data_IF_095462644134
#
_entry.id   IF_095462644134
#
_cell.length_a   1.000
_cell.length_b   1.000
_cell.length_c   1.000
_cell.angle_alpha   90.00
_cell.angle_beta   90.00
_cell.angle_gamma   90.00
#
_symmetry.space_group_name_H-M   'P 1'
#
loop_
_entity.id
_entity.type
_entity.pdbx_description
1 polymer ?
#
# COMPACT_ATOMS: atom_id res chain seq x y z
N UNK A 1 28.47 -7.10 33.85
CA UNK A 1 29.08 -6.03 32.93
C UNK A 1 28.65 -6.33 31.60
N UNK A 2 27.05 -4.99 31.64
CA UNK A 2 26.36 -5.26 29.95
C UNK A 2 27.33 -4.49 29.25
N UNK A 3 28.15 -5.57 28.11
CA UNK A 3 28.97 -4.51 27.00
C UNK A 3 27.78 -3.86 26.22
N UNK A 4 28.04 -2.75 26.03
CA UNK A 4 27.19 -2.00 25.44
C UNK A 4 27.75 -2.26 23.93
N UNK A 5 26.78 -2.78 23.25
CA UNK A 5 27.04 -3.49 21.90
C UNK A 5 27.33 -1.86 20.72
N UNK A 6 28.46 -2.23 20.14
CA UNK A 6 28.55 -1.15 19.39
C UNK A 6 27.57 -1.08 17.80
N UNK A 7 27.41 -0.17 17.48
CA UNK A 7 26.45 -0.16 16.41
C UNK A 7 27.10 0.26 15.15
N UNK A 8 27.07 -0.12 13.86
CA UNK A 8 27.79 -0.20 12.84
C UNK A 8 26.55 0.33 11.86
N UNK A 9 27.43 1.00 10.32
CA UNK A 9 26.53 1.30 9.12
C UNK A 9 27.49 0.50 8.11
N UNK A 10 27.37 -0.04 7.32
CA UNK A 10 27.94 -0.55 5.96
C UNK A 10 27.02 -0.44 5.18
N UNK A 11 27.63 -0.41 3.77
CA UNK A 11 27.27 0.12 2.65
C UNK A 11 27.70 -1.49 1.80
N UNK A 12 25.93 -1.58 1.00
CA UNK A 12 26.21 -2.81 -0.14
C UNK A 12 25.69 -1.65 -1.26
N UNK A 13 26.61 -2.23 -2.72
CA UNK A 13 26.13 -1.94 -3.49
C UNK A 13 25.10 -2.95 -4.54
N UNK A 14 24.35 -2.87 -5.10
CA UNK A 14 23.24 -3.98 -5.81
C UNK A 14 23.65 -4.23 -7.27
N UNK A 15 24.68 -3.68 -7.38
CA UNK A 15 25.17 -4.14 -8.58
C UNK A 15 26.31 -5.63 -8.70
N UNK A 16 26.94 -5.33 -7.42
CA UNK A 16 28.43 -5.96 -6.80
C UNK A 16 27.87 -7.24 -6.24
N UNK A 17 26.67 -7.14 -5.61
CA UNK A 17 25.98 -7.97 -4.65
C UNK A 17 24.98 -7.91 -4.44
N UNK A 18 23.64 -9.00 -4.98
CA UNK A 18 22.53 -9.13 -4.31
C UNK A 18 22.17 -9.35 -2.94
N UNK A 19 22.59 -8.47 -1.81
CA UNK A 19 21.54 -8.48 -0.81
C UNK A 19 20.60 -8.93 -0.25
N UNK A 20 19.78 -8.88 -1.36
CA UNK A 20 17.73 -9.02 -0.65
C UNK A 20 17.69 -10.44 -1.67
N UNK A 21 18.75 -11.01 -2.61
CA UNK A 21 18.49 -12.23 -2.94
C UNK A 21 19.03 -13.29 -1.72
N UNK A 22 19.97 -12.63 -1.20
CA UNK A 22 20.98 -13.83 -0.23
C UNK A 22 20.39 -13.36 1.06
N UNK A 23 19.36 -12.39 1.36
CA UNK A 23 18.88 -12.40 2.87
C UNK A 23 17.50 -13.10 2.70
N UNK A 24 17.22 -13.21 1.35
CA UNK A 24 15.80 -14.31 1.08
C UNK A 24 16.07 -15.40 1.29
N UNK A 25 17.36 -16.07 1.02
CA UNK A 25 17.64 -17.37 0.90
C UNK A 25 18.14 -17.85 2.53
N UNK A 26 19.20 -16.85 2.95
CA UNK A 26 20.07 -16.82 4.33
C UNK A 26 19.69 -16.08 5.15
N UNK A 27 19.30 -16.88 6.35
CA UNK A 27 19.30 -16.38 7.11
C UNK A 27 20.31 -15.44 8.03
N UNK A 28 21.70 -15.46 7.61
CA UNK A 28 23.02 -15.58 7.64
C UNK A 28 23.85 -15.08 6.68
N UNK A 29 24.73 -14.07 6.51
CA UNK A 29 25.88 -13.58 5.51
C UNK A 29 26.79 -13.49 5.62
N UNK A 30 28.29 -14.02 5.31
CA UNK A 30 29.57 -13.69 5.70
C UNK A 30 29.59 -12.18 4.65
N UNK A 31 30.62 -11.13 5.64
CA UNK A 31 30.77 -9.65 5.01
C UNK A 31 32.39 -9.81 5.03
N UNK A 32 33.03 -8.82 4.15
CA UNK A 32 34.15 -8.07 4.02
C UNK A 32 34.16 -7.29 5.36
N UNK A 33 35.41 -7.84 6.47
CA UNK A 33 35.56 -7.10 7.40
C UNK A 33 36.71 -6.20 7.58
N UNK A 34 36.74 -5.16 7.17
CA UNK A 34 37.64 -3.77 7.02
C UNK A 34 37.60 -3.13 8.43
N UNK A 35 37.27 -3.34 9.43
CA UNK A 35 36.82 -2.44 10.27
C UNK A 35 37.26 -2.91 11.78
N UNK A 36 36.99 -2.50 13.20
CA UNK A 36 37.01 -3.45 14.39
C UNK A 36 36.02 -3.49 14.66
N UNK A 37 34.64 -4.01 14.01
CA UNK A 37 33.45 -5.08 14.74
C UNK A 37 33.51 -6.03 15.35
N UNK A 38 33.13 -6.13 16.56
CA UNK A 38 33.32 -6.85 17.21
C UNK A 38 32.00 -7.93 17.73
N UNK A 39 32.11 -8.73 17.71
CA UNK A 39 31.66 -10.31 17.95
C UNK A 39 29.95 -9.46 18.78
N UNK A 40 28.83 -9.72 18.61
CA UNK A 40 27.40 -8.89 19.11
C UNK A 40 27.01 -7.75 18.64
N UNK A 41 28.06 -6.77 18.15
CA UNK A 41 27.69 -5.65 17.69
C UNK A 41 26.73 -5.76 16.60
N UNK A 42 25.96 -4.52 16.63
CA UNK A 42 24.52 -4.63 15.67
C UNK A 42 25.59 -3.98 14.53
N UNK A 43 24.90 -4.35 13.09
CA UNK A 43 25.71 -4.11 11.79
C UNK A 43 24.30 -3.44 10.88
N UNK A 44 24.12 -2.12 10.83
CA UNK A 44 23.04 -1.65 9.67
C UNK A 44 23.54 -1.99 8.42
N UNK A 45 22.61 -1.91 7.26
CA UNK A 45 23.15 -2.41 5.97
C UNK A 45 22.59 -1.05 5.15
N UNK A 46 22.89 -0.44 4.51
CA UNK A 46 22.97 0.46 3.41
C UNK A 46 22.76 0.03 2.13
N UNK A 47 21.68 -0.13 1.44
CA UNK A 47 21.28 -0.55 0.04
C UNK A 47 21.36 0.64 -0.98
N UNK A 48 22.39 0.67 -1.68
CA UNK A 48 23.05 1.76 -2.57
C UNK A 48 21.61 1.42 -3.93
N UNK A 49 21.97 2.54 -4.61
CA UNK A 49 21.00 2.26 -6.12
C UNK A 49 20.58 1.28 -6.02
N UNK A 50 19.46 0.41 -6.85
CA UNK A 50 18.02 1.53 -6.54
C UNK A 50 17.22 1.88 -5.55
N UNK A 51 17.77 1.21 -4.52
CA UNK A 51 16.50 0.79 -3.12
C UNK A 51 17.09 2.31 -2.40
N UNK A 52 18.24 2.76 -2.04
CA UNK A 52 19.14 4.14 -1.66
C UNK A 52 18.19 4.10 -0.17
N UNK A 53 18.15 3.26 0.30
CA UNK A 53 17.74 3.63 2.04
C UNK A 53 18.65 2.01 2.78
N UNK A 54 18.53 2.56 4.49
CA UNK A 54 19.03 1.45 5.40
C UNK A 54 17.69 0.53 5.24
N UNK A 55 18.46 -1.11 4.99
CA UNK A 55 17.54 -2.11 4.69
C UNK A 55 17.74 -3.33 6.01
N UNK A 56 18.71 -3.12 6.30
CA UNK A 56 19.02 -4.49 7.15
C UNK A 56 19.48 -4.24 8.57
N UNK A 57 18.97 -4.94 9.54
CA UNK A 57 19.86 -5.01 10.96
C UNK A 57 20.06 -5.74 11.41
N UNK A 58 21.58 -6.54 11.42
CA UNK A 58 22.20 -7.48 11.50
C UNK A 58 22.89 -7.83 13.01
N UNK A 59 22.79 -8.89 13.13
CA UNK A 59 24.10 -8.82 14.50
C UNK A 59 25.31 -9.36 14.15
N UNK A 60 26.48 -9.32 14.58
CA UNK A 60 28.08 -10.11 14.24
C UNK A 60 27.54 -11.26 15.03
N UNK A 61 27.87 -12.47 14.19
CA UNK A 61 28.05 -13.73 15.48
C UNK A 61 29.46 -14.27 15.53
N UNK A 62 30.14 -14.01 14.60
CA UNK A 62 31.75 -13.98 14.21
C UNK A 62 32.48 -13.15 13.58
N UNK A 63 33.46 -12.87 13.98
CA UNK A 63 34.52 -11.84 13.30
C UNK A 63 35.48 -12.34 13.34
N UNK A 64 36.69 -11.74 12.44
CA UNK A 64 37.51 -11.51 12.13
C UNK A 64 38.13 -13.41 11.49
N UNK A 65 36.85 -14.00 10.67
CA UNK A 65 37.48 -15.29 9.80
C UNK A 65 38.33 -14.99 8.68
N UNK A 66 39.16 -16.06 8.52
CA UNK A 66 40.14 -15.97 7.59
C UNK A 66 39.61 -16.36 6.46
N UNK A 67 38.48 -16.82 6.26
CA UNK A 67 37.46 -17.46 4.85
C UNK A 67 36.23 -17.65 4.96
N UNK A 68 35.72 -17.40 3.90
CA UNK A 68 34.26 -17.91 3.66
C UNK A 68 33.51 -19.04 3.93
N UNK A 69 32.75 -19.26 4.55
CA UNK A 69 31.93 -20.81 4.92
C UNK A 69 30.97 -21.14 4.50
N UNK A 70 30.06 -19.67 3.62
CA UNK A 70 28.63 -19.75 3.31
C UNK A 70 28.98 -19.64 2.48
N UNK A 71 28.28 -20.76 1.01
CA UNK A 71 28.22 -20.72 -0.59
C UNK A 71 27.45 -19.57 -0.69
N UNK A 72 27.83 -18.43 -1.34
CA UNK A 72 26.44 -17.47 -1.79
C UNK A 72 27.31 -16.59 -2.87
N UNK A 73 27.65 -17.81 -3.80
CA UNK A 73 28.39 -16.94 -5.37
C UNK A 73 27.45 -17.00 -6.14
N UNK A 74 26.03 -17.54 -6.38
CA UNK A 74 25.26 -17.13 -6.97
C UNK A 74 24.50 -15.94 -6.85
N UNK A 75 24.80 -15.00 -5.76
CA UNK A 75 24.27 -13.55 -5.00
C UNK A 75 25.85 -12.53 -5.78
N UNK A 76 26.36 -12.94 -6.12
CA UNK A 76 27.94 -12.08 -6.79
C UNK A 76 27.88 -11.97 -7.80
N UNK A 77 27.44 -10.64 -8.06
CA UNK A 77 26.82 -10.09 -9.77
C UNK A 77 28.43 -9.52 -10.72
N UNK A 78 28.85 -9.38 -9.66
CA UNK A 78 30.46 -8.33 -10.24
C UNK A 78 31.66 -8.73 -8.89
N UNK A 79 32.65 -9.64 -9.54
CA UNK A 79 33.47 -10.54 -8.53
C UNK A 79 34.58 -9.10 -8.25
N UNK A 80 34.78 -7.99 -9.49
CA UNK A 80 35.68 -7.23 -9.43
C UNK A 80 36.40 -6.54 -8.30
N UNK A 81 35.64 -6.29 -7.34
CA UNK A 81 35.88 -6.09 -5.74
C UNK A 81 35.95 -7.35 -4.67
N UNK A 82 35.85 -8.45 -4.82
CA UNK A 82 35.50 -9.73 -4.34
C UNK A 82 37.32 -10.14 -4.46
N UNK A 83 38.69 -9.33 -4.14
CA UNK A 83 39.69 -9.74 -4.18
C UNK A 83 39.90 -9.86 -2.66
N UNK A 84 40.36 -10.97 -2.61
CA UNK A 84 40.51 -10.94 -0.89
C UNK A 84 40.96 -10.17 0.09
N UNK A 85 40.16 -10.21 0.98
CA UNK A 85 40.16 -9.12 1.86
C UNK A 85 40.71 -8.97 2.92
N UNK A 86 41.01 -10.45 3.49
CA UNK A 86 42.21 -10.88 4.19
C UNK A 86 41.16 -11.50 5.71
N UNK A 87 40.31 -10.37 6.22
CA UNK A 87 39.21 -10.97 6.99
C UNK A 87 37.51 -10.67 6.93
N UNK A 88 36.58 -11.69 7.33
CA UNK A 88 35.68 -11.66 7.34
C UNK A 88 34.31 -11.81 8.60
N UNK A 89 33.79 -11.32 8.63
CA UNK A 89 32.42 -11.26 9.38
C UNK A 89 30.92 -12.25 9.04
N UNK A 90 30.43 -12.99 9.66
CA UNK A 90 29.33 -13.71 9.56
C UNK A 90 28.29 -12.41 10.28
N UNK A 91 27.38 -12.27 9.29
CA UNK A 91 25.86 -11.68 10.12
C UNK A 91 24.61 -12.29 9.93
N UNK A 92 24.19 -12.54 11.49
CA UNK A 92 22.87 -12.84 11.28
C UNK A 92 21.62 -11.40 11.35
N UNK A 93 20.78 -11.87 10.53
CA UNK A 93 19.78 -10.94 9.80
C UNK A 93 18.62 -10.60 11.20
N UNK A 94 18.43 -9.37 11.92
CA UNK A 94 17.62 -9.47 12.82
C UNK A 94 16.23 -9.07 12.54
N UNK A 95 16.32 -7.52 11.60
CA UNK A 95 15.29 -6.86 11.07
C UNK A 95 15.32 -6.59 10.06
N UNK A 96 14.58 -6.58 8.44
CA UNK A 96 14.43 -6.30 7.07
C UNK A 96 14.09 -4.66 7.53
N UNK A 97 14.16 -3.45 7.18
CA UNK A 97 13.17 -2.18 6.68
C UNK A 97 13.00 -1.57 5.34
N UNK A 98 11.65 -1.47 5.20
CA UNK A 98 11.47 -0.43 4.27
C UNK A 98 10.88 0.73 4.17
N UNK A 99 11.70 1.81 4.66
CA UNK A 99 11.24 2.94 5.43
C UNK A 99 11.71 3.80 5.17
N UNK A 100 11.09 4.46 3.32
CA UNK A 100 11.60 5.78 2.71
C UNK A 100 12.75 7.02 3.47
N UNK A 101 12.41 6.79 4.80
CA UNK A 101 12.37 8.35 5.49
C UNK A 101 14.21 8.00 5.91
N UNK A 102 14.79 6.83 5.74
CA UNK A 102 15.91 6.21 5.94
C UNK A 102 16.80 6.40 4.82
N UNK A 103 16.67 7.61 4.14
CA UNK A 103 17.37 7.55 2.75
C UNK A 103 18.89 8.15 3.52
N UNK A 104 19.82 8.50 2.73
CA UNK A 104 21.29 8.39 2.93
C UNK A 104 21.39 10.06 3.26
N UNK A 105 20.49 11.16 2.62
CA UNK A 105 20.56 12.47 3.21
C UNK A 105 19.93 12.86 4.64
N UNK A 106 18.74 12.20 4.90
CA UNK A 106 18.72 12.06 6.18
C UNK A 106 19.43 11.84 7.48
N UNK A 107 20.05 10.48 7.09
CA UNK A 107 20.97 10.26 7.96
C UNK A 107 22.03 10.96 8.35
N UNK A 108 23.22 11.28 6.57
CA UNK A 108 23.64 12.43 6.82
C UNK A 108 23.38 13.28 7.74
N UNK A 109 22.41 14.01 8.24
CA UNK A 109 21.79 14.90 8.44
C UNK A 109 21.84 15.03 10.23
N UNK A 110 21.49 13.51 10.31
CA UNK A 110 21.84 13.34 11.94
C UNK A 110 23.38 12.27 12.15
N UNK A 111 24.45 12.79 11.65
CA UNK A 111 25.25 12.43 12.41
C UNK A 111 25.92 11.22 11.09
N UNK A 112 25.40 10.56 10.47
CA UNK A 112 26.59 9.64 9.35
C UNK A 112 27.32 10.74 8.64
N UNK A 113 28.63 10.30 9.04
CA UNK A 113 29.77 10.72 8.89
C UNK A 113 30.61 10.50 7.26
N UNK A 114 30.52 8.88 6.69
CA UNK A 114 31.21 8.45 5.53
C UNK A 114 29.85 7.56 5.27
N UNK A 115 30.16 6.98 4.17
CA UNK A 115 29.27 5.98 3.35
C UNK A 115 30.66 4.70 2.34
N UNK A 116 31.54 5.40 2.06
CA UNK A 116 32.61 4.97 1.12
C UNK A 116 33.19 3.54 2.15
N UNK A 117 32.76 3.40 3.30
CA UNK A 117 33.35 2.57 4.17
C UNK A 117 32.41 2.02 5.48
N UNK A 118 32.39 1.35 6.57
CA UNK A 118 31.79 1.46 7.71
C UNK A 118 31.90 2.34 8.52
N UNK A 119 31.26 2.56 8.76
CA UNK A 119 30.70 3.68 9.68
C UNK A 119 30.20 3.18 11.35
N UNK A 120 30.99 3.83 12.22
CA UNK A 120 30.09 4.04 13.91
C UNK A 120 28.72 4.67 13.84
N UNK A 121 27.70 4.50 14.64
CA UNK A 121 26.72 5.11 14.19
C UNK A 121 26.35 5.63 15.80
N UNK A 122 26.50 6.60 16.03
CA UNK A 122 26.50 7.58 17.36
C UNK A 122 25.15 7.53 17.63
N UNK A 123 25.21 8.09 19.15
CA UNK A 123 23.89 8.04 20.01
C UNK A 123 22.83 8.73 19.28
N UNK A 124 23.04 10.06 18.67
CA UNK A 124 22.03 10.80 17.70
C UNK A 124 21.60 9.63 16.72
N UNK A 125 22.48 9.41 15.77
CA UNK A 125 21.88 8.55 14.47
C UNK A 125 20.76 7.16 14.98
N UNK A 126 21.45 6.87 15.99
CA UNK A 126 20.52 6.01 16.79
C UNK A 126 19.65 5.74 16.80
N UNK A 127 19.12 7.16 17.83
CA UNK A 127 18.23 7.93 18.34
C UNK A 127 16.79 8.37 17.37
N UNK A 128 17.84 8.77 15.91
CA UNK A 128 16.86 8.93 14.64
C UNK A 128 16.30 7.91 14.10
N UNK A 129 17.33 7.17 13.86
CA UNK A 129 16.68 5.51 13.17
C UNK A 129 15.84 4.71 14.42
N UNK A 130 15.73 4.80 15.75
CA UNK A 130 15.07 4.42 16.87
C UNK A 130 13.82 5.27 16.22
N UNK A 131 13.80 6.58 16.49
CA UNK A 131 12.64 7.59 15.88
C UNK A 131 12.08 7.23 14.85
N UNK A 132 12.35 7.27 13.85
CA UNK A 132 11.82 7.00 12.41
C UNK A 132 11.14 5.39 12.61
N UNK A 133 12.02 4.28 12.87
CA UNK A 133 11.39 2.90 13.27
C UNK A 133 10.05 2.76 14.15
N UNK A 134 10.03 3.77 15.01
CA UNK A 134 8.78 3.62 16.37
C UNK A 134 8.19 4.37 15.53
N UNK A 135 8.27 5.52 14.85
CA UNK A 135 7.33 6.24 13.89
C UNK A 135 6.43 5.94 13.33
N UNK A 136 7.31 4.70 12.34
CA UNK A 136 6.84 4.25 11.02
C UNK A 136 5.62 3.01 11.33
N UNK A 137 6.32 2.11 12.37
CA UNK A 137 5.28 0.94 13.16
C UNK A 137 4.37 1.22 14.39
N UNK A 138 4.68 2.51 14.68
CA UNK A 138 3.78 3.30 15.77
C UNK A 138 2.47 3.21 14.73
N UNK A 139 2.74 4.55 13.73
CA UNK A 139 1.84 4.64 12.54
C UNK A 139 1.15 3.30 12.15
N UNK A 140 1.95 2.02 11.95
CA UNK A 140 1.33 0.25 11.39
C UNK A 140 1.24 0.07 12.58
N UNK A 141 0.50 0.19 13.93
CA UNK A 141 -0.11 -0.12 14.84
C UNK A 141 -1.44 0.57 15.00
N UNK A 142 -1.34 1.77 14.78
CA UNK A 142 -2.27 2.41 14.82
C UNK A 142 -3.86 1.45 14.15
N UNK A 143 -5.08 1.45 14.41
CA UNK A 143 -6.08 1.27 13.81
C UNK A 143 -6.25 2.10 12.61
N UNK A 144 -7.17 1.80 11.70
CA UNK A 144 -7.85 2.42 10.94
C UNK A 144 -8.40 3.38 11.42
N UNK A 145 -9.19 3.74 12.52
CA UNK A 145 -9.99 4.73 13.25
C UNK A 145 -9.01 5.97 13.49
N UNK A 146 -8.07 5.35 14.36
CA UNK A 146 -6.91 6.26 14.82
C UNK A 146 -6.45 7.39 13.85
N UNK A 147 -5.62 6.49 12.31
CA UNK A 147 -5.30 7.40 11.39
C UNK A 147 -6.01 8.44 10.83
N UNK A 148 -7.44 7.94 10.45
CA UNK A 148 -8.63 8.70 10.35
C UNK A 148 -9.18 10.16 11.23
N UNK A 149 -8.79 9.21 12.31
CA UNK A 149 -8.92 11.51 13.49
C UNK A 149 -7.91 11.96 12.88
N UNK A 150 -6.65 11.49 12.91
CA UNK A 150 -5.63 12.42 12.39
C UNK A 150 -5.96 13.50 11.70
N UNK A 151 -6.29 12.57 10.05
CA UNK A 151 -6.82 13.26 9.03
C UNK A 151 -7.49 14.77 9.04
N UNK A 152 -8.86 14.20 9.92
CA UNK A 152 -10.29 14.64 9.94
C UNK A 152 -9.56 16.22 11.08
N UNK A 153 -8.82 15.89 11.95
CA UNK A 153 -8.04 17.14 13.12
C UNK A 153 -6.90 18.06 12.04
N UNK A 154 -6.28 17.36 11.61
CA UNK A 154 -5.71 18.30 10.42
C UNK A 154 -6.42 18.87 9.19
N UNK A 155 -7.49 18.40 8.92
CA UNK A 155 -8.56 19.02 7.77
C UNK A 155 -8.98 20.97 8.01
N UNK A 156 -8.34 21.78 7.09
CA UNK A 156 -8.71 22.87 7.64
C UNK A 156 -9.83 23.53 7.89
N UNK A 157 -10.07 23.77 8.96
CA UNK A 157 -11.81 23.79 9.12
C UNK A 157 -12.55 25.07 8.98
N UNK A 158 -12.13 26.05 7.92
CA UNK A 158 -12.39 27.33 7.07
C UNK A 158 -13.83 27.25 7.18
N UNK A 159 -14.59 25.91 6.66
CA UNK A 159 -16.14 25.73 6.77
C UNK A 159 -16.31 24.65 7.55
N UNK A 160 -15.81 24.34 8.86
CA UNK A 160 -16.55 23.86 9.72
C UNK A 160 -17.48 24.02 10.96
N UNK A 161 -18.50 23.64 11.17
CA UNK A 161 -18.81 23.86 12.22
C UNK A 161 -19.80 22.92 13.50
N UNK A 162 -19.49 23.28 14.88
CA UNK A 162 -19.94 21.94 15.14
C UNK A 162 -21.50 21.22 14.78
N UNK A 163 -21.55 20.25 15.55
CA UNK A 163 -22.85 19.56 14.91
C UNK A 163 -23.22 18.75 15.98
N UNK A 164 -24.63 18.57 16.36
CA UNK A 164 -25.17 17.79 17.53
C UNK A 164 -25.41 16.72 17.30
N UNK A 165 -25.21 16.09 15.64
CA UNK A 165 -25.73 15.20 15.49
C UNK A 165 -24.72 13.77 15.45
N UNK A 166 -24.32 12.96 16.48
CA UNK A 166 -23.73 11.75 16.78
C UNK A 166 -23.48 10.73 15.78
N UNK A 167 -22.68 9.73 15.59
CA UNK A 167 -22.68 8.95 15.10
C UNK A 167 -24.01 7.60 15.02
N UNK A 168 -24.35 7.54 16.43
CA UNK A 168 -25.71 6.51 16.70
C UNK A 168 -26.58 7.28 16.15
N UNK A 169 -27.12 8.66 16.25
CA UNK A 169 -27.89 9.33 15.42
C UNK A 169 -27.84 8.96 14.19
N UNK A 170 -26.58 9.08 13.22
CA UNK A 170 -26.46 9.35 11.75
C UNK A 170 -26.53 7.85 11.84
N UNK A 171 -26.27 6.59 12.05
CA UNK A 171 -26.92 4.90 12.26
C UNK A 171 -28.00 5.10 11.85
N UNK A 172 -29.17 5.69 12.49
CA UNK A 172 -30.73 5.46 12.56
C UNK A 172 -31.21 6.34 11.48
N UNK A 173 -30.51 7.61 11.13
CA UNK A 173 -30.46 7.99 9.64
C UNK A 173 -30.96 7.20 8.58
N UNK A 174 -29.44 7.17 8.38
CA UNK A 174 -28.86 6.05 7.28
C UNK A 174 -30.08 4.63 7.07
N UNK A 175 -30.45 4.28 8.15
CA UNK A 175 -32.00 3.24 7.79
C UNK A 175 -33.08 3.75 7.51
N UNK A 176 -33.56 4.38 8.11
CA UNK A 176 -34.88 5.32 7.91
C UNK A 176 -34.76 6.16 6.15
N UNK A 177 -35.97 5.39 5.24
CA UNK A 177 -35.67 5.39 3.82
C UNK A 177 -36.38 6.68 3.48
N UNK A 178 -37.32 7.32 4.44
CA UNK A 178 -38.08 8.79 4.61
C UNK A 178 -37.09 10.01 4.60
N UNK A 179 -35.77 9.84 4.98
CA UNK A 179 -34.92 10.81 4.93
C UNK A 179 -33.77 10.68 4.47
N UNK A 180 -33.28 8.99 4.11
CA UNK A 180 -31.93 8.52 3.39
C UNK A 180 -32.99 7.89 2.08
N UNK A 181 -32.77 8.35 0.77
CA UNK A 181 -33.26 7.37 -0.41
C UNK A 181 -32.44 6.82 -0.94
N UNK A 182 -32.05 5.74 -1.86
CA UNK A 182 -31.16 5.04 -2.14
C UNK A 182 -30.24 5.76 -3.22
N UNK A 183 -31.01 7.10 -4.00
CA UNK A 183 -30.04 7.52 -4.42
C UNK A 183 -29.18 8.57 -3.37
N UNK A 184 -29.72 8.99 -2.37
CA UNK A 184 -28.60 9.58 -1.17
C UNK A 184 -27.52 8.61 -0.29
N UNK A 185 -28.09 7.33 -0.10
CA UNK A 185 -27.09 6.47 0.10
C UNK A 185 -25.75 6.17 -0.95
N UNK A 186 -26.25 5.64 -2.52
CA UNK A 186 -25.24 5.79 -3.28
C UNK A 186 -24.01 7.09 -3.36
N UNK A 187 -25.16 8.11 -3.30
CA UNK A 187 -24.33 9.97 -2.92
C UNK A 187 -23.60 9.38 -2.33
N UNK A 188 -23.40 9.19 -0.92
CA UNK A 188 -23.10 9.16 0.42
C UNK A 188 -21.73 8.43 0.16
N UNK A 189 -22.03 7.37 -0.06
CA UNK A 189 -21.18 6.26 -0.50
C UNK A 189 -19.63 6.43 -1.47
N UNK A 190 -20.14 7.40 -2.34
CA UNK A 190 -19.17 7.92 -3.46
C UNK A 190 -18.07 8.75 -2.83
N UNK A 191 -18.63 9.57 -1.92
CA UNK A 191 -17.97 10.84 -0.70
C UNK A 191 -17.28 9.91 0.29
N UNK A 192 -17.49 9.03 0.61
CA UNK A 192 -16.67 8.20 1.61
C UNK A 192 -15.75 7.20 1.08
N UNK A 193 -16.03 6.70 -0.41
CA UNK A 193 -15.01 6.61 -0.80
C UNK A 193 -13.69 7.15 -1.63
N UNK A 194 -13.69 8.49 -1.69
CA UNK A 194 -12.86 9.44 -1.99
C UNK A 194 -11.93 9.43 -0.98
N UNK A 195 -10.67 10.12 -1.34
CA UNK A 195 -9.71 10.20 -0.88
C UNK A 195 -10.03 11.33 0.91
N UNK A 196 -9.32 11.14 2.39
CA UNK A 196 -9.86 11.24 3.39
C UNK A 196 -11.47 11.77 3.58
N UNK A 197 -12.39 11.04 3.14
CA UNK A 197 -14.07 11.44 2.69
C UNK A 197 -13.80 12.55 2.00
N UNK A 198 -13.34 13.24 1.07
CA UNK A 198 -13.07 14.48 0.38
C UNK A 198 -13.05 14.29 -0.76
N UNK A 199 -14.00 15.35 -1.23
CA UNK A 199 -14.16 15.43 -2.95
C UNK A 199 -14.95 16.80 -3.86
N UNK A 200 -14.79 16.91 -4.78
CA UNK A 200 -15.46 18.30 -5.42
C UNK A 200 -16.89 17.44 -5.56
N UNK A 201 -17.93 18.09 -5.76
CA UNK A 201 -19.14 18.28 -7.01
C UNK A 201 -18.27 18.21 -8.78
N UNK A 202 -17.27 18.85 -8.73
CA UNK A 202 -17.17 18.45 -10.20
C UNK A 202 -16.19 17.05 -10.89
N UNK A 203 -15.38 16.41 -9.54
CA UNK A 203 -14.83 15.19 -9.62
C UNK A 203 -15.73 14.43 -9.81
N UNK A 204 -17.32 14.14 -9.01
CA UNK A 204 -18.21 13.47 -9.19
C UNK A 204 -18.81 13.32 -10.57
N UNK A 205 -19.03 14.97 -11.13
CA UNK A 205 -19.45 15.10 -12.38
C UNK A 205 -19.14 14.81 -13.60
N UNK A 206 -17.80 14.70 -13.24
CA UNK A 206 -16.92 13.89 -14.09
C UNK A 206 -16.86 12.27 -14.73
N UNK A 207 -16.88 11.80 -13.39
CA UNK A 207 -17.24 10.53 -13.26
C UNK A 207 -18.83 9.92 -13.67
N UNK A 208 -19.78 11.02 -13.74
CA UNK A 208 -20.78 10.23 -13.87
C UNK A 208 -21.78 10.96 -15.11
N UNK A 209 -20.57 11.49 -15.85
CA UNK A 209 -21.29 12.11 -17.11
C UNK A 209 -22.41 13.51 -16.73
N UNK A 210 -22.79 13.68 -15.84
CA UNK A 210 -23.64 14.69 -15.73
C UNK A 210 -23.17 15.96 -14.70
N UNK A 211 -23.95 17.12 -14.25
CA UNK A 211 -23.64 18.47 -13.99
C UNK A 211 -23.53 18.88 -12.63
N UNK A 212 -21.90 19.61 -12.28
CA UNK A 212 -21.79 19.10 -10.64
C UNK A 212 -22.67 20.40 -10.12
N UNK A 213 -23.69 20.90 -10.73
CA UNK A 213 -24.85 21.39 -9.74
C UNK A 213 -25.79 20.20 -9.17
N UNK A 214 -25.73 19.62 -9.86
CA UNK A 214 -27.01 17.74 -9.57
C UNK A 214 -26.45 17.50 -8.41
N UNK A 215 -25.32 17.75 -8.16
CA UNK A 215 -24.88 17.14 -6.71
C UNK A 215 -25.27 18.31 -5.44
N UNK A 216 -24.96 19.11 -5.53
CA UNK A 216 -25.12 20.30 -4.86
C UNK A 216 -26.94 20.29 -4.35
N UNK A 217 -27.76 20.37 -5.51
CA UNK A 217 -29.73 20.38 -5.49
C UNK A 217 -29.46 18.90 -4.52
N UNK A 218 -28.84 17.70 -4.87
CA UNK A 218 -29.24 16.65 -3.70
C UNK A 218 -28.70 16.86 -2.79
N UNK A 219 -27.74 17.01 -2.05
CA UNK A 219 -27.39 17.16 -0.66
C UNK A 219 -27.52 18.23 0.02
N UNK A 220 -28.00 19.26 -1.16
CA UNK A 220 -29.48 20.15 0.41
C UNK A 220 -30.47 19.35 0.26
N UNK A 221 -31.25 18.51 -0.49
CA UNK A 221 -32.67 18.09 -0.40
C UNK A 221 -32.18 17.17 1.27
N UNK A 222 -31.37 16.45 0.93
CA UNK A 222 -31.19 15.59 1.79
C UNK A 222 -30.99 15.98 3.37
N UNK A 223 -30.28 17.04 3.00
CA UNK A 223 -29.85 18.34 4.49
C UNK A 223 -31.14 18.44 5.34
N UNK A 224 -31.85 18.90 4.47
CA UNK A 224 -33.55 19.79 4.82
C UNK A 224 -34.11 18.88 5.36
N UNK A 225 -34.00 17.49 4.75
CA UNK A 225 -34.98 16.12 5.22
C UNK A 225 -33.97 15.57 7.14
N UNK A 226 -32.46 15.75 6.41
CA UNK A 226 -32.13 15.60 7.78
C UNK A 226 -32.67 16.72 9.50
N UNK A 227 -32.70 17.49 9.11
CA UNK A 227 -33.06 18.63 9.92
C UNK A 227 -33.94 18.82 10.05
N UNK A 228 -34.72 18.39 9.09
CA UNK A 228 -36.45 17.88 9.87
C UNK A 228 -36.76 16.65 10.75
N UNK A 229 -35.80 15.92 10.60
CA UNK A 229 -35.65 14.44 11.51
C UNK A 229 -35.33 14.53 12.82
N UNK A 230 -34.35 15.67 12.69
CA UNK A 230 -33.10 15.66 14.01
C UNK A 230 -33.47 16.90 14.78
N UNK A 231 -34.50 18.12 13.91
CA UNK A 231 -34.05 19.31 14.70
C UNK A 231 -33.73 19.87 14.81
N UNK A 232 -32.30 19.62 13.64
CA UNK A 232 -31.09 20.42 13.88
C UNK A 232 -31.34 21.34 12.79
N UNK A 233 -30.83 23.11 12.96
CA UNK A 233 -31.01 23.78 12.27
C UNK A 233 -29.62 24.32 11.72
N UNK A 234 -30.09 24.28 9.87
CA UNK A 234 -28.83 25.03 9.29
C UNK A 234 -27.84 26.00 9.84
N UNK A 235 -26.81 26.38 9.52
CA UNK A 235 -26.30 27.51 9.39
C UNK A 235 -26.57 28.77 8.43
N UNK A 236 -26.64 29.90 9.41
CA UNK A 236 -27.14 31.07 8.83
C UNK A 236 -25.75 31.81 8.57
N UNK A 237 -25.30 32.52 6.91
CA UNK A 237 -23.97 32.97 6.46
C UNK A 237 -24.24 34.44 7.01
N UNK A 238 -23.25 34.77 6.89
CA UNK A 238 -23.22 37.02 6.90
C UNK A 238 -24.38 37.50 5.87
N UNK A 239 -24.47 36.74 4.93
CA UNK A 239 -25.41 37.23 4.26
C UNK A 239 -27.23 36.78 4.73
N UNK A 240 -27.18 35.83 5.63
CA UNK A 240 -28.40 35.26 6.19
C UNK A 240 -29.18 34.33 5.03
N UNK A 241 -28.35 33.79 4.33
CA UNK A 241 -28.63 32.35 3.72
C UNK A 241 -28.00 31.07 4.43
N UNK A 242 -29.30 30.21 4.42
CA UNK A 242 -29.13 28.95 5.27
C UNK A 242 -28.28 28.08 4.18
N UNK A 243 -27.16 27.53 4.76
CA UNK A 243 -26.31 26.83 4.39
C UNK A 243 -26.65 25.10 4.39
N UNK A 244 -27.44 24.45 4.36
CA UNK A 244 -27.88 23.36 4.33
C UNK A 244 -26.78 22.45 4.59
N UNK A 245 -26.28 22.09 3.38
CA UNK A 245 -25.13 21.36 3.45
C UNK A 245 -24.22 20.95 4.20
N UNK A 246 -23.49 22.47 5.20
CA UNK A 246 -23.12 22.09 6.37
C UNK A 246 -23.58 20.99 7.49
N UNK A 247 -24.25 20.75 6.93
CA UNK A 247 -25.25 19.64 8.18
C UNK A 247 -24.63 18.08 8.05
N UNK A 248 -23.93 18.06 6.30
CA UNK A 248 -23.38 16.82 5.98
C UNK A 248 -21.77 16.98 5.97
N UNK A 249 -21.40 18.18 5.78
CA UNK A 249 -20.44 18.47 5.28
C UNK A 249 -19.35 19.66 5.86
N UNK A 250 -18.03 19.13 5.97
CA UNK A 250 -17.33 20.26 6.74
C UNK A 250 -16.65 20.88 4.65
N UNK A 251 -16.01 21.87 4.40
CA UNK A 251 -15.61 22.38 3.34
C UNK A 251 -14.38 23.07 3.26
N UNK A 252 -13.84 23.61 2.12
CA UNK A 252 -13.13 24.21 1.96
C UNK A 252 -12.77 24.54 0.28
N UNK A 253 -11.80 25.51 0.35
CA UNK A 253 -11.14 26.15 -1.22
C UNK A 253 -10.30 25.69 -1.86
N UNK A 254 -10.14 24.74 -2.71
CA UNK A 254 -8.67 24.55 -3.15
C UNK A 254 -7.94 25.20 -3.59
N UNK A 255 -6.22 24.74 -4.00
CA UNK A 255 -5.69 25.78 -4.63
C UNK A 255 -6.25 26.01 -6.52
N UNK A 256 -6.98 25.17 -6.94
CA UNK A 256 -7.60 25.19 -8.38
C UNK A 256 -9.08 25.95 -8.12
N UNK A 257 -9.04 26.67 -6.88
CA UNK A 257 -10.88 27.29 -6.87
C UNK A 257 -11.67 26.04 -7.16
N UNK A 258 -11.85 25.13 -6.89
CA UNK A 258 -13.18 24.24 -6.68
C UNK A 258 -13.20 24.12 -5.31
N UNK A 259 -14.74 24.18 -4.83
CA UNK A 259 -14.91 23.33 -3.91
C UNK A 259 -14.95 22.12 -3.25
N UNK A 260 -14.15 22.07 -2.48
CA UNK A 260 -14.43 20.59 -1.80
C UNK A 260 -15.30 20.34 -0.75
N UNK A 261 -15.96 19.43 -1.25
CA UNK A 261 -16.52 19.34 0.32
C UNK A 261 -16.00 17.79 1.22
N UNK A 262 -16.06 18.11 2.24
CA UNK A 262 -15.69 17.05 3.09
C UNK A 262 -16.56 16.17 4.16
N UNK A 263 -16.59 15.14 4.06
CA UNK A 263 -17.62 14.09 5.05
C UNK A 263 -17.73 14.28 6.50
N UNK A 264 -18.39 14.79 7.19
CA UNK A 264 -18.15 15.06 8.50
C UNK A 264 -17.89 13.64 9.15
N UNK A 265 -16.75 13.55 9.90
CA UNK A 265 -16.00 12.11 10.67
C UNK A 265 -17.30 11.29 11.47
N UNK A 266 -18.30 12.13 12.27
CA UNK A 266 -19.51 10.95 12.60
C UNK A 266 -20.50 10.39 11.69
N UNK A 267 -20.40 11.15 10.38
CA UNK A 267 -21.04 10.22 9.23
C UNK A 267 -20.76 9.35 8.93
N UNK A 268 -19.16 9.66 8.37
CA UNK A 268 -18.28 9.12 8.10
C UNK A 268 -18.17 7.40 8.56
N UNK A 269 -18.09 7.56 9.85
CA UNK A 269 -17.94 6.70 11.08
C UNK A 269 -19.31 5.68 10.96
N UNK A 270 -20.57 6.08 10.99
CA UNK A 270 -21.94 6.09 11.05
C UNK A 270 -21.64 4.59 9.43
N UNK A 271 -21.12 5.51 8.48
CA UNK A 271 -21.08 4.84 6.79
C UNK A 271 -20.46 3.90 7.09
N UNK A 272 -19.21 3.52 7.67
CA UNK A 272 -18.32 2.22 7.79
C UNK A 272 -18.86 1.70 8.60
N UNK A 273 -19.75 1.69 9.68
CA UNK A 273 -20.04 0.58 10.16
C UNK A 273 -21.39 -0.17 10.08
N UNK A 274 -22.01 0.61 8.81
CA UNK A 274 -23.24 -0.16 8.19
C UNK A 274 -22.73 -0.83 6.55
N UNK A 275 -21.86 -0.42 6.40
CA UNK A 275 -21.28 -0.73 5.08
C UNK A 275 -19.49 -0.89 5.36
N UNK A 276 -19.65 -1.85 6.17
CA UNK A 276 -18.01 -2.52 6.26
C UNK A 276 -17.26 -2.79 5.01
N UNK A 277 -17.88 -2.91 3.85
CA UNK A 277 -17.04 -3.58 2.75
C UNK A 277 -16.95 -2.38 1.63
N UNK A 278 -17.15 -1.43 2.33
CA UNK A 278 -16.43 0.03 1.32
C UNK A 278 -15.06 0.47 1.92
N UNK A 279 -14.62 -0.17 2.56
CA UNK A 279 -13.19 -0.36 3.55
C UNK A 279 -12.88 -1.03 2.79
N UNK A 280 -13.12 -2.40 2.51
CA UNK A 280 -11.85 -3.16 1.84
C UNK A 280 -11.89 -2.98 0.40
N UNK A 281 -12.78 -2.19 -0.58
CA UNK A 281 -12.88 -1.44 -1.76
C UNK A 281 -11.80 -0.79 -1.52
N UNK A 282 -11.68 0.17 -0.89
CA UNK A 282 -10.77 1.72 -0.75
C UNK A 282 -9.79 1.23 -0.16
N UNK A 283 -9.25 0.18 0.05
CA UNK A 283 -8.22 -0.50 0.06
C UNK A 283 -7.64 -0.75 -1.12
N UNK A 284 -8.51 -1.69 -1.94
CA UNK A 284 -7.68 -2.43 -2.84
C UNK A 284 -7.66 -1.21 -4.11
N UNK A 285 -8.38 0.12 -3.96
CA UNK A 285 -8.41 0.75 -4.83
C UNK A 285 -7.12 1.51 -5.17
N UNK A 286 -6.96 2.02 -3.89
CA UNK A 286 -5.85 2.02 -3.30
C UNK A 286 -4.15 1.62 -3.29
N UNK A 287 -4.50 0.59 -3.36
CA UNK A 287 -3.42 -0.23 -3.62
C UNK A 287 -3.14 -0.82 -5.02
N UNK A 288 -4.08 -0.57 -5.99
CA UNK A 288 -4.03 -1.32 -7.40
C UNK A 288 -3.71 0.30 -8.01
N UNK A 289 -3.78 1.38 -7.55
CA UNK A 289 -3.40 2.54 -7.97
C UNK A 289 -1.67 2.70 -8.34
N UNK A 290 -1.42 2.27 -6.83
CA UNK A 290 0.15 2.27 -6.23
C UNK A 290 0.70 1.65 -7.03
N UNK A 291 0.30 0.15 -7.55
CA UNK A 291 0.69 -1.02 -8.34
C UNK A 291 1.05 -0.11 -9.74
N UNK A 292 -0.08 0.13 -10.09
CA UNK A 292 0.08 0.61 -11.53
C UNK A 292 1.26 2.20 -11.72
N UNK A 293 1.03 2.47 -10.69
CA UNK A 293 1.80 3.81 -10.64
C UNK A 293 3.41 3.68 -11.04
N UNK A 294 3.56 2.71 -9.95
CA UNK A 294 4.90 1.97 -9.67
C UNK A 294 5.43 0.83 -10.56
N UNK A 295 4.84 0.52 -11.51
CA UNK A 295 5.00 -0.24 -13.55
C UNK A 295 5.17 0.77 -14.09
N UNK A 296 4.59 2.00 -14.19
CA UNK A 296 4.69 3.00 -15.38
C UNK A 296 5.60 3.68 -15.09
N UNK A 297 6.36 3.99 -13.96
CA UNK A 297 7.71 4.85 -13.65
C UNK A 297 9.06 4.36 -14.33
N UNK A 298 9.02 2.83 -14.49
CA UNK A 298 10.14 1.71 -14.75
C UNK A 298 10.34 1.42 -16.32
N UNK A 299 12.15 1.60 -16.37
CA UNK A 299 12.50 1.48 -17.63
C UNK A 299 12.17 -0.25 -17.59
N UNK A 300 11.59 -0.57 -18.37
CA UNK A 300 11.24 -2.28 -18.72
C UNK A 300 12.39 -2.76 -19.71
N UNK A 301 13.30 -2.38 -20.07
CA UNK A 301 13.91 -2.63 -21.17
C UNK A 301 14.68 -4.14 -20.67
N UNK A 302 14.74 -5.12 -21.37
CA UNK A 302 14.80 -6.39 -21.00
C UNK A 302 13.96 -7.41 -20.00
N UNK A 303 12.85 -7.47 -20.45
CA UNK A 303 11.92 -8.30 -19.31
C UNK A 303 11.67 -9.67 -19.61
N UNK A 304 11.53 -10.57 -18.90
CA UNK A 304 11.74 -11.90 -19.15
C UNK A 304 10.50 -12.37 -19.70
N UNK A 305 10.41 -13.42 -20.43
CA UNK A 305 9.30 -13.88 -20.58
C UNK A 305 8.56 -15.17 -20.08
N UNK A 306 7.76 -15.90 -19.85
CA UNK A 306 7.70 -17.71 -19.68
C UNK A 306 8.15 -17.52 -18.11
N UNK A 307 7.50 -16.73 -17.30
CA UNK A 307 7.99 -17.11 -16.10
C UNK A 307 6.98 -17.63 -15.37
N UNK A 308 7.90 -19.07 -14.93
CA UNK A 308 7.19 -20.09 -14.25
C UNK A 308 6.76 -20.16 -12.82
N UNK A 309 5.79 -20.32 -12.69
CA UNK A 309 5.27 -20.34 -10.92
C UNK A 309 5.99 -21.70 -9.90
N UNK A 310 6.06 -20.81 -9.19
CA UNK A 310 7.23 -22.03 -7.94
C UNK A 310 6.36 -22.56 -7.22
N UNK A 311 5.40 -22.73 -7.16
CA UNK A 311 4.38 -22.99 -6.13
C UNK A 311 5.24 -23.26 -4.39
N UNK A 312 5.37 -21.84 -4.26
CA UNK A 312 6.02 -21.75 -2.80
C UNK A 312 5.75 -20.63 -2.33
N UNK A 313 4.71 -21.16 -0.88
CA UNK A 313 3.79 -19.66 -0.30
C UNK A 313 5.07 -18.70 0.72
N UNK A 314 4.57 -17.42 0.48
CA UNK A 314 5.51 -16.21 0.78
C UNK A 314 5.20 -15.86 1.93
N UNK A 315 5.53 -15.52 3.24
CA UNK A 315 4.97 -15.39 4.21
C UNK A 315 4.82 -14.02 4.16
N UNK A 316 3.66 -13.23 4.81
CA UNK A 316 2.64 -12.23 5.27
C UNK A 316 3.99 -11.44 5.35
N UNK A 317 3.88 -9.98 5.12
CA UNK A 317 4.82 -9.00 5.59
C UNK A 317 3.87 -8.08 6.35
N UNK A 318 4.73 -7.58 7.07
CA UNK A 318 4.04 -6.57 7.90
C UNK A 318 3.06 -5.52 7.34
N UNK A 319 2.01 -5.27 7.91
CA UNK A 319 0.64 -4.63 7.57
C UNK A 319 1.17 -3.21 7.44
N UNK A 320 1.07 -2.24 6.47
CA UNK A 320 0.87 -1.10 6.87
C UNK A 320 -0.05 -0.33 6.68
N UNK A 321 -0.48 1.08 6.98
CA UNK A 321 -1.62 1.90 7.13
C UNK A 321 -1.28 2.72 5.93
N UNK A 322 -1.94 2.67 5.26
CA UNK A 322 -2.28 4.01 4.34
C UNK A 322 -3.56 4.46 4.26
N UNK A 323 -3.53 5.73 4.14
CA UNK A 323 -4.83 6.45 4.21
C UNK A 323 -5.86 6.20 5.04
N UNK A 324 -5.44 5.44 6.42
CA UNK A 324 -6.25 4.68 7.49
C UNK A 324 -6.78 3.63 6.85
N UNK A 325 -6.56 3.14 5.82
CA UNK A 325 -6.70 1.54 5.44
C UNK A 325 -5.33 0.74 5.49
N UNK A 326 -5.76 -0.75 6.90
CA UNK A 326 -4.63 -1.66 6.94
C UNK A 326 -4.35 -2.05 5.31
N UNK A 327 -2.72 -2.80 4.70
CA UNK A 327 -2.18 -2.13 3.38
C UNK A 327 -1.68 -3.35 3.66
N UNK A 328 -1.22 -4.09 2.34
CA UNK A 328 -0.11 -4.78 2.34
C UNK A 328 0.72 -4.55 1.17
N UNK A 329 2.26 -4.58 1.69
CA UNK A 329 3.38 -3.80 0.48
C UNK A 329 2.90 -5.04 -0.76
N UNK A 330 3.20 -4.40 -1.96
CA UNK A 330 2.86 -5.65 -2.85
C UNK A 330 4.26 -5.41 -3.52
N UNK A 331 4.98 -6.60 -3.98
CA UNK A 331 6.34 -6.41 -4.86
C UNK A 331 6.04 -6.28 -6.17
N UNK A 332 6.51 -5.40 -6.71
CA UNK A 332 6.56 -5.09 -7.84
C UNK A 332 7.27 -6.41 -9.06
N UNK A 333 8.33 -6.63 -8.57
CA UNK A 333 8.84 -8.01 -9.04
C UNK A 333 7.80 -9.31 -9.34
N UNK A 334 7.06 -9.78 -8.39
CA UNK A 334 5.63 -10.19 -8.58
C UNK A 334 4.82 -10.26 -9.60
N UNK A 335 4.56 -8.76 -9.34
CA UNK A 335 3.35 -8.20 -10.27
C UNK A 335 4.53 -9.01 -12.09
N UNK A 336 5.72 -8.03 -12.17
CA UNK A 336 6.32 -8.15 -13.26
C UNK A 336 6.20 -10.37 -13.69
N UNK A 337 6.67 -10.74 -12.88
CA UNK A 337 6.87 -12.05 -13.51
C UNK A 337 5.18 -12.64 -13.26
N UNK A 338 4.52 -12.25 -12.68
CA UNK A 338 3.00 -13.14 -13.16
C UNK A 338 2.24 -12.09 -14.92
N UNK A 339 2.75 -11.11 -15.09
CA UNK A 339 2.71 -10.37 -16.61
C UNK A 339 3.54 -11.18 -17.39
N UNK A 340 4.69 -11.61 -17.07
CA UNK A 340 6.16 -12.79 -17.53
C UNK A 340 5.56 -13.72 -18.41
N UNK A 341 4.57 -14.81 -17.02
CA UNK A 341 3.96 -15.93 -17.02
C UNK A 341 2.93 -15.55 -18.15
N UNK A 342 2.33 -14.80 -18.16
CA UNK A 342 1.27 -14.74 -19.42
C UNK A 342 1.29 -14.18 -20.70
N UNK A 343 2.64 -13.86 -20.76
CA UNK A 343 3.48 -13.36 -21.97
C UNK A 343 2.98 -12.16 -22.21
N UNK A 344 2.34 -11.51 -21.37
CA UNK A 344 2.08 -9.81 -21.73
C UNK A 344 0.62 -10.16 -22.29
N UNK A 345 0.17 -10.90 -22.57
CA UNK A 345 -1.55 -11.24 -22.85
C UNK A 345 -2.34 -11.17 -21.42
N UNK A 346 -3.92 -11.20 -21.70
CA UNK A 346 -5.37 -11.13 -21.17
C UNK A 346 -5.25 -12.62 -20.79
N UNK A 347 -5.25 -13.50 -19.60
CA UNK A 347 -5.37 -14.01 -19.28
C UNK A 347 -6.87 -14.95 -19.45
N UNK A 348 -7.62 -14.06 -19.51
CA UNK A 348 -9.43 -14.18 -20.05
C UNK A 348 -9.59 -14.56 -21.28
N UNK A 349 -8.64 -14.23 -22.51
CA UNK A 349 -8.45 -13.80 -23.67
C UNK A 349 -7.01 -13.49 -24.23
N UNK A 350 -6.21 -14.68 -24.41
CA UNK A 350 -4.75 -14.03 -25.46
C UNK A 350 -5.24 -13.35 -26.43
N UNK A 351 -6.14 -13.52 -27.13
CA UNK A 351 -6.55 -12.76 -28.63
C UNK A 351 -6.93 -10.99 -28.12
N UNK A 352 -7.03 -10.79 -27.31
CA UNK A 352 -7.76 -9.70 -26.54
C UNK A 352 -6.31 -8.46 -27.36
N UNK A 353 -7.30 -7.29 -27.90
CA UNK A 353 -6.51 -6.44 -28.14
C UNK A 353 -5.43 -5.74 -27.52
N UNK A 354 -4.14 -5.32 -26.95
CA UNK A 354 -3.41 -4.44 -25.95
C UNK A 354 -2.69 -3.64 -26.98
N UNK A 355 -2.24 -2.66 -26.67
CA UNK A 355 -1.22 -1.59 -27.42
C UNK A 355 0.06 -2.27 -26.69
N UNK A 356 1.19 -1.50 -27.14
CA UNK A 356 2.70 -2.02 -26.76
C UNK A 356 3.20 -0.82 -25.73
N UNK A 357 3.42 -1.39 -24.88
CA UNK A 357 3.66 -0.36 -23.71
C UNK A 357 4.66 0.69 -23.64
N UNK A 358 4.78 1.98 -23.57
CA UNK A 358 5.65 3.20 -23.86
C UNK A 358 6.86 2.53 -23.19
N UNK A 359 8.10 2.69 -23.85
CA UNK A 359 9.31 2.28 -23.64
C UNK A 359 9.86 0.73 -23.32
N UNK A 360 9.22 -0.43 -23.73
CA UNK A 360 9.12 -1.70 -23.76
C UNK A 360 8.90 -2.36 -25.03
N UNK A 361 8.81 -3.45 -25.40
CA UNK A 361 8.76 -4.25 -26.35
C UNK A 361 7.65 -5.22 -26.10
N UNK A 362 7.05 -5.08 -25.15
CA UNK A 362 5.71 -5.85 -24.67
C UNK A 362 4.71 -5.28 -24.82
N UNK A 363 3.31 -5.90 -25.22
CA UNK A 363 2.25 -5.97 -24.75
C UNK A 363 1.37 -5.11 -23.00
N UNK A 364 0.56 -3.96 -23.22
CA UNK A 364 0.29 -3.36 -22.25
C UNK A 364 -0.93 -4.40 -21.65
N UNK A 365 -0.32 -5.22 -20.28
CA UNK A 365 -1.16 -5.86 -19.53
C UNK A 365 -1.49 -4.90 -18.07
N UNK A 366 -2.33 -5.09 -17.46
CA UNK A 366 -2.42 -4.91 -16.37
C UNK A 366 -2.73 -6.06 -15.14
N UNK A 367 -1.77 -6.00 -13.85
CA UNK A 367 -2.21 -7.25 -13.13
C UNK A 367 -2.98 -6.99 -11.91
N UNK A 368 -3.77 -8.28 -11.98
CA UNK A 368 -4.89 -8.25 -11.24
C UNK A 368 -4.65 -9.21 -9.81
N UNK A 369 -4.35 -9.45 -8.91
CA UNK A 369 -4.71 -10.38 -7.31
C UNK A 369 -6.43 -10.66 -7.88
N UNK A 370 -6.28 -12.07 -7.86
CA UNK A 370 -7.08 -12.50 -8.30
C UNK A 370 -7.77 -12.73 -6.49
N UNK A 371 -7.19 -13.25 -5.83
CA UNK A 371 -7.69 -13.00 -4.32
C UNK A 371 -7.65 -11.68 -3.75
N UNK A 372 -8.45 -10.78 -3.58
CA UNK A 372 -7.88 -9.32 -3.36
C UNK A 372 -7.24 -9.27 -2.00
N UNK A 373 -6.32 -8.20 -2.02
CA UNK A 373 -4.92 -8.04 -0.96
C UNK A 373 -5.72 -7.71 -0.20
N UNK A 374 -7.19 -7.12 0.02
CA UNK A 374 -7.62 -6.61 1.15
C UNK A 374 -8.05 -7.46 2.31
N UNK A 375 -8.45 -8.53 1.42
CA UNK A 375 -8.82 -10.18 2.58
C UNK A 375 -7.61 -10.81 3.35
N UNK A 376 -5.96 -9.72 2.74
CA UNK A 376 -4.75 -10.74 3.31
C UNK A 376 -5.04 -10.94 4.62
N UNK A 377 -5.92 -10.76 6.03
CA UNK A 377 -6.78 -11.13 7.13
C UNK A 377 -6.75 -12.37 7.10
N UNK A 378 -7.76 -13.20 6.35
CA UNK A 378 -8.45 -13.87 6.34
C UNK A 378 -7.33 -15.66 6.48
N UNK A 379 -5.84 -14.81 5.76
CA UNK A 379 -5.21 -15.96 5.15
C UNK A 379 -3.83 -16.13 5.70
N UNK A 380 -3.30 -17.30 6.37
CA UNK A 380 -1.84 -17.28 7.09
C UNK A 380 -0.68 -16.54 6.13
N UNK A 381 -1.07 -16.89 5.11
CA UNK A 381 0.41 -16.86 3.86
C UNK A 381 -0.21 -15.28 3.02
N UNK A 382 1.39 -14.89 2.74
CA UNK A 382 1.02 -13.64 1.30
C UNK A 382 0.48 -13.80 0.47
N UNK A 383 -1.03 -12.91 -0.06
CA UNK A 383 -2.00 -12.88 -1.19
C UNK A 383 -0.89 -12.16 -2.38
N UNK A 384 0.36 -11.52 -2.19
CA UNK A 384 1.43 -11.02 -2.87
C UNK A 384 2.16 -12.21 -3.27
N UNK A 385 1.66 -12.77 -4.13
CA UNK A 385 2.36 -14.21 -4.87
C UNK A 385 2.25 -14.03 -6.41
N UNK A 386 3.27 -14.89 -7.39
CA UNK A 386 2.64 -14.74 -8.49
C UNK A 386 1.52 -15.33 -9.28
N UNK A 387 1.34 -16.85 -7.87
CA UNK A 387 -0.17 -17.24 -8.31
C UNK A 387 -1.34 -16.88 -8.39
N UNK A 388 -1.17 -15.83 -7.64
CA UNK A 388 -2.54 -15.21 -7.39
C UNK A 388 -2.63 -14.07 -7.99
N UNK A 389 -1.49 -13.20 -9.02
CA UNK A 389 -1.57 -12.46 -9.82
C UNK A 389 -1.87 -12.87 -11.24
N UNK A 390 -2.79 -11.89 -12.04
CA UNK A 390 -3.44 -12.59 -13.46
C UNK A 390 -3.22 -11.36 -14.18
N UNK A 391 -2.89 -11.38 -15.43
CA UNK A 391 -2.43 -10.58 -16.34
C UNK A 391 -3.79 -10.04 -16.89
N UNK A 392 -4.11 -9.16 -17.55
CA UNK A 392 -5.36 -8.34 -17.90
C UNK A 392 -5.81 -7.22 -19.03
N UNK A 393 -6.45 -7.63 -19.73
CA UNK A 393 -5.99 -5.98 -20.61
C UNK A 393 -7.26 -5.39 -20.02
N UNK A 394 -6.86 -3.85 -19.91
CA UNK A 394 -8.12 -2.78 -19.54
C UNK A 394 -9.27 -2.92 -19.49
N UNK A 395 -9.89 -3.64 -20.47
CA UNK A 395 -11.40 -4.23 -20.82
C UNK A 395 -11.34 -4.77 -19.29
N UNK A 396 -10.94 -6.42 -19.62
CA UNK A 396 -11.68 -6.80 -18.77
C UNK A 396 -10.97 -6.85 -17.20
N UNK A 397 -9.93 -5.98 -16.97
CA UNK A 397 -9.53 -5.50 -15.72
C UNK A 397 -10.73 -4.81 -14.79
N UNK A 398 -11.26 -3.59 -16.16
CA UNK A 398 -12.50 -2.65 -15.59
C UNK A 398 -13.85 -3.89 -15.09
N UNK A 399 -13.94 -4.64 -16.23
CA UNK A 399 -14.80 -5.52 -16.21
C UNK A 399 -15.35 -5.99 -14.73
N UNK A 400 -13.67 -6.65 -14.52
CA UNK A 400 -13.84 -7.45 -13.33
C UNK A 400 -14.24 -6.02 -11.80
N UNK A 401 -13.89 -5.27 -11.88
CA UNK A 401 -14.02 -4.06 -10.96
C UNK A 401 -15.48 -3.25 -10.96
N UNK A 402 -15.96 -3.22 -11.84
CA UNK A 402 -17.14 -2.19 -12.09
C UNK A 402 -18.36 -2.93 -13.45
N UNK A 403 -17.72 -3.82 -14.08
CA UNK A 403 -18.57 -4.50 -15.11
C UNK A 403 -19.75 -5.31 -14.61
N UNK A 404 -20.80 -5.23 -15.46
CA UNK A 404 -21.87 -6.83 -15.61
C UNK A 404 -21.06 -7.80 -15.95
N UNK A 405 -21.38 -9.03 -15.64
CA UNK A 405 -21.06 -10.20 -15.97
C UNK A 405 -19.61 -10.81 -15.58
N UNK A 406 -19.12 -10.38 -14.34
CA UNK A 406 -17.66 -10.23 -13.66
C UNK A 406 -17.52 -11.68 -13.47
N UNK A 407 -18.59 -12.33 -12.79
CA UNK A 407 -18.53 -13.76 -12.61
C UNK A 407 -17.93 -14.60 -13.55
N UNK A 408 -18.51 -15.05 -14.83
CA UNK A 408 -17.61 -15.33 -15.88
C UNK A 408 -16.13 -15.11 -15.75
N UNK A 409 -15.88 -14.32 -16.13
CA UNK A 409 -14.15 -13.89 -15.97
C UNK A 409 -14.10 -14.72 -14.64
N UNK A 410 -14.14 -14.48 -13.87
CA UNK A 410 -14.05 -14.86 -12.22
C UNK A 410 -13.73 -16.26 -12.15
N UNK A 411 -15.20 -16.63 -13.15
CA UNK A 411 -14.52 -18.58 -12.84
C UNK A 411 -13.91 -18.88 -13.83
N UNK A 412 -13.90 -18.41 -14.79
CA UNK A 412 -12.65 -19.03 -15.84
C UNK A 412 -10.97 -18.81 -14.96
N UNK A 413 -10.98 -17.81 -14.68
CA UNK A 413 -9.67 -17.18 -13.91
C UNK A 413 -9.14 -18.05 -12.45
N UNK A 414 -10.70 -18.38 -11.96
CA UNK A 414 -10.19 -19.59 -10.64
C UNK A 414 -10.12 -20.78 -11.57
N UNK A 415 -10.59 -21.39 -12.26
CA UNK A 415 -10.66 -22.86 -12.68
C UNK A 415 -9.19 -23.02 -13.39
N UNK A 416 -8.28 -21.79 -13.69
CA UNK A 416 -7.20 -21.76 -14.41
C UNK A 416 -6.28 -21.86 -13.17
N UNK A 417 -6.14 -20.96 -11.87
CA UNK A 417 -5.49 -20.69 -10.94
C UNK A 417 -5.97 -21.64 -9.31
N UNK A 418 -7.14 -22.46 -9.34
CA UNK A 418 -7.33 -23.28 -8.06
C UNK A 418 -6.17 -24.16 -7.48
N UNK A 419 -5.36 -24.98 -8.52
CA UNK A 419 -4.49 -25.63 -7.83
C UNK A 419 -3.10 -25.05 -7.18
N UNK A 420 -2.99 -23.63 -7.89
CA UNK A 420 -1.66 -22.96 -8.28
C UNK A 420 -2.01 -22.17 -6.41
N UNK A 421 -2.96 -21.30 -6.62
CA UNK A 421 -3.24 -21.28 -5.22
C UNK A 421 -3.23 -22.36 -3.99
N UNK A 422 -3.84 -23.23 -4.06
CA UNK A 422 -3.38 -24.29 -3.41
C UNK A 422 -2.45 -24.56 -2.82
N UNK A 423 -1.44 -24.53 -3.83
CA UNK A 423 0.06 -24.70 -3.65
C UNK A 423 0.93 -24.17 -3.15
N UNK A 424 0.52 -22.82 -2.82
CA UNK A 424 1.16 -21.34 -2.32
C UNK A 424 0.30 -21.06 -0.93
N UNK A 425 -0.42 -21.94 -0.68
CA UNK A 425 -1.46 -21.77 0.99
C UNK A 425 -2.35 -20.93 0.81
N UNK A 426 -2.92 -20.98 -0.58
CA UNK A 426 -4.21 -20.03 -0.71
C UNK A 426 -5.49 -20.57 -0.73
N UNK A 427 -5.72 -21.19 0.23
CA UNK A 427 -7.02 -21.97 -0.16
C UNK A 427 -8.29 -21.25 -0.07
N UNK A 428 -9.14 -20.93 -1.03
CA UNK A 428 -10.38 -21.00 -0.91
C UNK A 428 -11.19 -21.58 -2.16
N UNK A 429 -12.95 -21.18 -1.58
CA UNK A 429 -13.37 -21.65 -3.15
C UNK A 429 -14.44 -20.80 -3.55
N UNK A 430 -14.38 -21.17 -4.92
CA UNK A 430 -14.93 -20.00 -6.02
C UNK A 430 -16.10 -19.25 -5.35
N UNK A 431 -17.22 -19.60 -4.53
CA UNK A 431 -17.78 -19.10 -3.86
C UNK A 431 -18.06 -18.04 -2.94
N UNK A 432 -16.71 -18.64 -2.27
CA UNK A 432 -16.27 -17.04 -1.29
C UNK A 432 -15.46 -15.67 -2.07
N UNK A 433 -14.91 -16.29 -3.27
CA UNK A 433 -14.37 -15.45 -4.30
C UNK A 433 -15.35 -14.33 -4.26
N UNK A 434 -16.49 -15.41 -5.00
CA UNK A 434 -17.41 -14.13 -5.56
C UNK A 434 -17.82 -13.20 -4.28
N UNK A 435 -18.41 -13.83 -3.63
CA UNK A 435 -18.48 -12.86 -2.03
C UNK A 435 -17.36 -11.29 -2.37
N UNK A 436 -16.06 -12.01 -2.04
CA UNK A 436 -14.98 -11.01 -1.98
C UNK A 436 -14.68 -9.73 -3.36
N UNK A 437 -15.80 -10.16 -4.23
CA UNK A 437 -15.94 -9.30 -5.09
C UNK A 437 -17.12 -8.34 -5.06
N UNK A 438 -17.92 -8.77 -3.93
CA UNK A 438 -19.56 -8.36 -3.90
C UNK A 438 -20.69 -9.43 -5.13
N UNK A 439 -20.20 -10.00 -5.26
CA UNK A 439 -21.34 -10.97 -6.27
C UNK A 439 -21.92 -11.65 -5.18
N UNK A 440 -22.99 -11.86 -5.60
CA UNK A 440 -24.14 -12.40 -4.78
C UNK A 440 -24.54 -13.84 -5.24
#
# INVERSE_FOLDING_TARGET
MKTDNRAWLITCNPRLYDVIGAFARFKKIEWKQNNNINKGDIVYIYVGSPIKCLKYKCRALKVNLDKTTINDSDFVLDGSNYKFCGRYMELLLLEEYDIPELDIKRLREHGLRTIQGPSRITDELKRYIQKIITKYYNVSCLDNSDIQKLRDEKYPKDYANPSNINTEQWQHLLKDPNVFRLSDIKLMKKFYLSDNHATTCSELAIHDGCSPSSYTTSIVALAKRVCVATGTEPLIDETGKKRWWRILFWGRYREDRHFEWKMRPELATAISALYPELNVNMAEKLEETELLSDLKQSSLKNMTLGFQHKGIPRKKQVAIYNNGCKVYKRDRQISINALAHAWYKCEVNGLHWTFIRKGSDKNYTEPHHLVPMSYSDMFEVSLDVEENIVSLCSNCHNQLHYGEGAELLLKKLYNEREKELENVGIHIGFSELLKMYGIK
#
